data_IF_052054419385
#
_entry.id   IF_052054419385
#
_cell.length_a   1.000
_cell.length_b   1.000
_cell.length_c   1.000
_cell.angle_alpha   90.00
_cell.angle_beta   90.00
_cell.angle_gamma   90.00
#
_symmetry.space_group_name_H-M   'P 1'
#
loop_
_entity.id
_entity.type
_entity.pdbx_description
1 polymer ?
#
# COMPACT_ATOMS: atom_id res chain seq x y z
N UNK A 1 21.71 14.93 10.06
CA UNK A 1 21.79 13.53 9.31
C UNK A 1 20.79 12.39 9.86
N UNK A 2 19.78 12.06 8.94
CA UNK A 2 19.36 10.94 9.19
C UNK A 2 19.99 9.81 9.85
N UNK A 3 19.41 9.13 11.34
CA UNK A 3 20.25 8.01 12.24
C UNK A 3 19.67 6.70 11.50
N UNK A 4 20.67 5.90 11.38
CA UNK A 4 19.86 4.61 10.71
C UNK A 4 19.31 4.36 11.77
N UNK A 5 18.40 3.76 12.31
CA UNK A 5 17.59 3.12 13.21
C UNK A 5 17.34 1.70 13.02
N UNK A 6 18.73 0.64 14.09
CA UNK A 6 18.66 -0.97 13.56
C UNK A 6 16.84 -1.30 13.68
N UNK A 7 16.70 -2.56 13.65
CA UNK A 7 15.66 -3.35 13.82
C UNK A 7 15.26 -3.08 14.89
N UNK A 8 14.11 -3.35 16.08
CA UNK A 8 13.56 -3.46 17.17
C UNK A 8 12.49 -4.33 16.98
N UNK A 9 12.99 -6.06 17.49
CA UNK A 9 12.16 -7.11 17.49
C UNK A 9 10.97 -7.15 18.44
N UNK A 10 11.35 -6.21 19.58
CA UNK A 10 10.62 -5.87 20.34
C UNK A 10 8.61 -5.47 19.88
N UNK A 11 9.14 -5.08 18.75
CA UNK A 11 7.42 -3.79 18.80
C UNK A 11 6.79 -5.24 17.64
N UNK A 12 6.93 -6.34 16.97
CA UNK A 12 6.20 -7.34 16.78
C UNK A 12 6.75 -8.16 16.17
N UNK A 13 5.60 -9.05 15.48
CA UNK A 13 6.29 -10.34 14.42
C UNK A 13 6.43 -9.69 12.74
N UNK A 14 8.05 -9.54 12.77
CA UNK A 14 8.58 -9.02 11.24
C UNK A 14 7.89 -9.79 10.21
N UNK A 15 7.39 -10.78 10.63
CA UNK A 15 6.75 -11.96 9.33
C UNK A 15 5.60 -11.46 8.97
N UNK A 16 4.81 -10.90 9.81
CA UNK A 16 3.24 -9.73 9.55
C UNK A 16 3.66 -8.24 8.95
N UNK A 17 2.77 -7.97 8.14
CA UNK A 17 3.20 -6.83 7.27
C UNK A 17 3.59 -5.30 8.48
N UNK A 18 2.96 -5.30 9.83
CA UNK A 18 2.27 -4.54 10.71
C UNK A 18 3.13 -4.92 11.67
N UNK A 19 3.75 -5.93 12.08
CA UNK A 19 5.31 -6.19 12.31
C UNK A 19 6.21 -5.45 11.72
N UNK A 20 6.63 -5.99 10.44
CA UNK A 20 7.59 -5.67 9.79
C UNK A 20 7.62 -4.01 9.71
N UNK A 21 6.30 -3.68 9.75
CA UNK A 21 7.00 -1.80 10.01
C UNK A 21 7.28 -1.60 11.17
N UNK A 22 6.30 -1.82 11.81
CA UNK A 22 7.05 -1.50 13.41
C UNK A 22 8.34 -2.04 14.05
N UNK A 23 8.95 -3.19 13.35
CA UNK A 23 10.40 -3.49 13.69
C UNK A 23 11.05 -3.13 12.67
N UNK A 24 11.04 -2.82 11.65
CA UNK A 24 11.77 -1.86 10.75
C UNK A 24 11.77 -0.63 10.46
N UNK A 25 10.56 0.46 10.99
CA UNK A 25 10.33 1.58 10.73
C UNK A 25 10.37 2.18 9.09
N UNK A 26 10.25 1.21 8.40
CA UNK A 26 10.28 1.49 6.77
C UNK A 26 8.78 0.70 6.55
N UNK A 27 8.40 0.87 4.81
CA UNK A 27 7.57 0.17 4.48
C UNK A 27 8.50 -1.32 3.95
N UNK A 28 7.47 -1.92 3.47
CA UNK A 28 8.02 -3.38 3.05
C UNK A 28 8.16 -3.16 1.56
N UNK A 29 9.02 -3.55 1.09
CA UNK A 29 9.26 -4.02 -0.37
C UNK A 29 9.38 -4.97 -1.03
N UNK A 30 8.37 -5.36 -1.79
CA UNK A 30 7.98 -6.20 -3.13
C UNK A 30 8.94 -6.35 -4.69
N UNK A 31 8.70 -7.27 -5.15
CA UNK A 31 9.71 -7.92 -6.37
C UNK A 31 7.70 -8.22 -7.07
N UNK A 32 7.10 -7.49 -8.10
CA UNK A 32 6.18 -7.52 -8.58
C UNK A 32 6.71 -9.24 -9.52
N UNK A 33 5.51 -9.56 -10.01
CA UNK A 33 5.99 -10.66 -11.19
C UNK A 33 6.08 -9.94 -12.92
N UNK A 34 5.77 -8.80 -12.61
CA UNK A 34 6.44 -8.20 -13.66
C UNK A 34 8.05 -7.62 -13.33
N UNK A 35 8.51 -7.94 -12.34
CA UNK A 35 10.09 -7.77 -12.30
C UNK A 35 9.81 -6.23 -12.00
N UNK A 36 9.11 -6.06 -11.48
CA UNK A 36 8.81 -4.37 -11.26
C UNK A 36 9.32 -4.16 -9.38
N UNK A 37 10.01 -3.06 -8.79
CA UNK A 37 9.96 -2.60 -7.20
C UNK A 37 8.92 -2.44 -7.10
N UNK A 38 7.77 -2.96 -5.66
CA UNK A 38 6.99 -2.10 -5.36
C UNK A 38 7.43 -2.13 -3.56
N UNK A 39 6.85 -0.98 -2.98
CA UNK A 39 7.02 -1.06 -1.74
C UNK A 39 5.08 -1.14 -1.41
N UNK A 40 4.79 -1.05 -0.40
CA UNK A 40 3.29 -1.60 0.42
C UNK A 40 3.08 -0.19 1.27
N UNK A 41 1.78 0.28 1.73
CA UNK A 41 1.02 0.94 2.53
C UNK A 41 0.03 0.26 2.78
N UNK A 42 -0.31 0.30 4.18
CA UNK A 42 -1.57 0.23 4.78
C UNK A 42 -2.88 1.02 4.75
N UNK A 43 -3.70 1.06 4.06
CA UNK A 43 -4.62 2.07 3.67
C UNK A 43 -6.29 1.70 4.31
N UNK A 44 -6.84 2.82 4.77
CA UNK A 44 -8.21 2.07 5.20
C UNK A 44 -9.50 3.03 4.25
N UNK A 45 -10.41 2.94 4.03
CA UNK A 45 -12.10 3.95 3.59
C UNK A 45 -13.07 3.27 4.33
N UNK A 46 -13.98 4.70 4.02
CA UNK A 46 -15.48 3.98 4.31
C UNK A 46 -15.68 3.02 3.79
N UNK A 47 -16.80 2.45 3.96
CA UNK A 47 -17.16 1.26 2.71
C UNK A 47 -18.77 2.09 2.56
N UNK A 48 -19.30 2.64 3.56
CA UNK A 48 -21.14 2.98 3.63
C UNK A 48 -21.83 1.63 3.74
N UNK A 49 -21.51 0.61 4.73
CA UNK A 49 -22.26 -0.64 4.77
C UNK A 49 -22.08 -0.66 7.03
N UNK A 50 -22.96 -0.72 7.14
CA UNK A 50 -23.33 -0.21 9.11
C UNK A 50 -22.75 -1.17 9.75
N UNK A 51 -22.66 -3.17 8.82
CA UNK A 51 -22.12 -3.66 9.82
C UNK A 51 -20.35 -3.93 9.16
N UNK A 52 -19.58 -3.33 8.17
CA UNK A 52 -18.95 -3.30 7.85
C UNK A 52 -18.19 -1.62 7.78
N UNK A 53 -18.20 -0.76 8.52
CA UNK A 53 -18.15 0.57 8.21
C UNK A 53 -16.58 0.86 7.55
N UNK A 54 -15.81 0.15 8.07
CA UNK A 54 -14.09 0.73 7.32
C UNK A 54 -13.57 -0.96 6.96
N UNK A 55 -13.22 -0.47 5.72
CA UNK A 55 -11.95 -1.04 5.15
C UNK A 55 -10.88 -1.39 5.24
N UNK A 56 -9.91 -2.06 5.06
CA UNK A 56 -8.50 -2.37 4.74
C UNK A 56 -7.94 -2.91 3.77
N UNK A 57 -7.01 -1.81 2.69
CA UNK A 57 -6.87 -2.54 1.76
C UNK A 57 -5.37 -1.77 2.01
N UNK A 58 -4.12 -2.84 0.90
CA UNK A 58 -2.91 -2.35 0.29
C UNK A 58 -2.37 -1.60 -1.20
N UNK A 59 -2.00 -0.44 -0.75
CA UNK A 59 -1.61 0.40 -1.25
C UNK A 59 0.14 -0.12 -1.98
N UNK A 60 0.11 -0.47 -3.25
CA UNK A 60 1.42 -1.14 -3.64
C UNK A 60 2.05 0.45 -4.67
N UNK A 61 3.02 0.85 -4.33
CA UNK A 61 3.76 1.86 -5.27
C UNK A 61 4.99 1.09 -5.58
N UNK A 62 4.35 1.79 -7.26
CA UNK A 62 5.83 1.26 -8.50
C UNK A 62 7.13 2.18 -8.36
N UNK A 63 8.06 1.44 -8.34
CA UNK A 63 9.05 1.80 -8.06
C UNK A 63 9.67 2.13 -9.58
N UNK A 64 10.18 3.15 -10.13
CA UNK A 64 11.30 3.15 -11.56
C UNK A 64 12.66 2.48 -11.24
N UNK A 65 13.33 1.96 -12.58
CA UNK A 65 14.70 1.32 -12.42
C UNK A 65 15.79 2.35 -12.23
N UNK A 66 16.07 3.62 -13.11
CA UNK A 66 17.13 3.85 -13.35
C UNK A 66 17.05 4.83 -11.93
N UNK A 67 15.94 5.29 -11.89
CA UNK A 67 15.74 6.49 -10.92
C UNK A 67 14.69 5.98 -9.37
N UNK A 68 14.68 6.51 -8.38
CA UNK A 68 14.46 6.77 -7.55
C UNK A 68 12.27 7.65 -7.71
N UNK A 69 12.02 7.00 -9.27
CA UNK A 69 10.50 7.77 -9.52
C UNK A 69 9.50 6.86 -8.86
N UNK A 70 7.99 7.38 -8.68
CA UNK A 70 7.17 6.68 -8.67
C UNK A 70 6.58 6.74 -9.99
N UNK A 71 6.21 5.35 -10.27
CA UNK A 71 6.14 5.37 -11.80
C UNK A 71 4.42 4.34 -11.70
N UNK A 72 3.90 4.43 -10.88
CA UNK A 72 2.69 3.97 -10.69
C UNK A 72 2.16 3.86 -9.21
N UNK A 73 1.18 3.21 -9.26
CA UNK A 73 0.06 2.51 -7.84
C UNK A 73 -0.49 1.57 -8.47
N UNK A 74 -1.21 0.45 -7.61
CA UNK A 74 -1.76 -0.72 -7.74
C UNK A 74 -2.53 -0.78 -6.46
N UNK A 75 -3.96 -0.93 -6.23
CA UNK A 75 -4.04 -0.92 -4.78
C UNK A 75 -5.05 -2.09 -4.88
N UNK A 76 -4.86 -3.13 -3.40
CA UNK A 76 -5.87 -4.35 -3.54
C UNK A 76 -7.46 -3.76 -3.32
N UNK A 77 -8.82 -4.91 -3.59
CA UNK A 77 -9.86 -4.66 -2.95
C UNK A 77 -9.80 -4.43 -1.04
N UNK A 78 -10.60 -4.30 -0.76
CA UNK A 78 -10.92 -4.68 1.00
C UNK A 78 -10.18 -5.95 1.46
N UNK A 79 -9.27 -5.95 2.01
CA UNK A 79 -8.94 -7.65 2.36
C UNK A 79 -9.58 -7.59 3.74
N UNK A 80 -9.66 -7.05 4.70
CA UNK A 80 -10.48 -6.90 6.23
C UNK A 80 -10.96 -5.31 6.60
N UNK A 81 -12.01 -5.67 7.45
CA UNK A 81 -12.81 -4.58 7.97
C UNK A 81 -12.82 -4.60 9.52
N UNK A 82 -13.17 -3.30 10.02
CA UNK A 82 -13.28 -2.59 11.22
C UNK A 82 -14.05 -2.04 11.66
N UNK A 83 -14.93 -1.71 12.59
CA UNK A 83 -15.46 -0.60 13.22
C UNK A 83 -14.77 0.63 13.12
N UNK A 84 -13.67 0.47 13.56
CA UNK A 84 -12.64 1.97 13.32
C UNK A 84 -11.48 1.68 12.20
N UNK A 85 -10.96 2.94 11.82
CA UNK A 85 -9.48 2.47 11.26
C UNK A 85 -8.42 1.87 11.61
N UNK A 86 -8.28 1.88 12.74
CA UNK A 86 -7.05 1.17 13.37
C UNK A 86 -7.88 -0.29 13.72
N UNK A 87 -8.82 -0.75 14.16
CA UNK A 87 -9.27 -2.19 13.64
C UNK A 87 -8.80 -2.70 12.28
N UNK A 88 -9.20 -2.07 11.44
CA UNK A 88 -8.99 -2.13 9.81
C UNK A 88 -8.02 -2.53 9.62
N UNK A 89 -6.65 -1.39 10.08
CA UNK A 89 -5.54 -1.26 9.73
C UNK A 89 -5.09 -2.53 10.24
N UNK A 90 -5.37 -2.80 11.53
CA UNK A 90 -4.39 -4.22 12.72
C UNK A 90 -5.14 -5.53 11.79
N UNK A 91 -6.01 -5.21 11.52
CA UNK A 91 -6.51 -7.30 10.38
C UNK A 91 -5.55 -6.96 9.44
N UNK A 92 -5.11 -5.69 8.39
CA UNK A 92 -4.63 -6.08 7.38
C UNK A 92 -3.45 -5.91 7.49
N UNK A 93 -2.67 -5.63 8.74
CA UNK A 93 -1.22 -5.47 8.97
C UNK A 93 -1.28 -7.24 9.80
N UNK A 94 -2.06 -7.95 10.20
CA UNK A 94 -1.72 -9.22 10.26
C UNK A 94 -1.53 -10.07 9.27
N UNK A 95 -1.73 -9.84 8.34
CA UNK A 95 -1.31 -10.38 6.60
C UNK A 95 0.36 -10.82 7.07
N UNK A 96 0.54 -12.01 6.65
CA UNK A 96 2.04 -12.80 6.43
C UNK A 96 2.56 -11.75 5.19
N UNK A 97 3.97 -11.62 4.63
CA UNK A 97 4.30 -11.20 4.08
C UNK A 97 4.23 -11.59 2.83
N UNK A 98 4.38 -13.33 2.80
CA UNK A 98 4.10 -13.98 1.82
C UNK A 98 2.40 -13.44 1.26
N UNK A 99 1.38 -13.61 2.25
CA UNK A 99 -0.05 -13.15 1.54
C UNK A 99 0.15 -12.09 0.65
N UNK A 100 1.11 -10.84 1.75
CA UNK A 100 0.80 -9.84 0.72
C UNK A 100 1.74 -9.74 -0.46
N UNK A 101 2.72 -10.79 -0.40
CA UNK A 101 3.71 -11.15 -2.26
C UNK A 101 2.83 -11.63 -2.79
N UNK A 102 1.87 -12.41 -2.39
CA UNK A 102 1.01 -13.08 -3.19
C UNK A 102 -0.69 -12.48 -3.52
N UNK A 103 -0.82 -11.28 -2.79
CA UNK A 103 -2.08 -10.32 -3.75
C UNK A 103 -0.86 -9.41 -4.79
N UNK A 104 0.05 -9.02 -4.36
CA UNK A 104 0.41 -8.32 -5.03
C UNK A 104 0.65 -8.72 -7.00
N UNK A 105 1.32 -10.33 -6.98
CA UNK A 105 1.52 -10.82 -7.84
C UNK A 105 -0.10 -11.23 -8.64
N UNK A 106 -1.35 -11.37 -8.07
CA UNK A 106 -2.40 -11.46 -8.15
C UNK A 106 -2.70 -10.46 -8.83
N UNK A 107 -2.28 -8.57 -8.29
CA UNK A 107 -2.81 -7.41 -9.03
C UNK A 107 -2.12 -7.30 -9.79
N UNK A 108 -0.45 -8.22 -10.35
CA UNK A 108 0.26 -7.30 -11.51
C UNK A 108 -0.24 -8.42 -12.55
N UNK A 109 -0.94 -9.48 -12.20
CA UNK A 109 -1.06 -10.76 -13.37
C UNK A 109 -2.50 -10.36 -13.50
N UNK A 110 -3.49 -9.34 -13.01
CA UNK A 110 -4.60 -9.03 -13.59
C UNK A 110 -4.31 -8.01 -14.65
N UNK A 111 -5.81 -7.69 -15.36
CA UNK A 111 -6.00 -6.56 -16.37
C UNK A 111 -5.66 -5.29 -15.23
N UNK A 112 -4.88 -4.14 -15.66
CA UNK A 112 -4.70 -3.46 -15.40
C UNK A 112 -5.94 -2.51 -14.96
N UNK A 113 -5.92 -2.18 -13.73
CA UNK A 113 -6.78 -0.91 -12.99
C UNK A 113 -6.25 0.43 -13.83
N UNK A 114 -7.11 0.84 -14.59
CA UNK A 114 -6.98 2.70 -14.84
C UNK A 114 -5.28 2.71 -14.68
N UNK A 115 -4.87 2.61 -16.31
CA UNK A 115 -3.22 3.13 -16.11
C UNK A 115 -3.11 4.84 -16.47
N UNK A 116 -4.22 5.85 -15.89
CA UNK A 116 -4.33 6.99 -15.38
C UNK A 116 -3.36 7.57 -14.27
N UNK A 117 -1.96 8.47 -14.77
CA UNK A 117 -1.65 8.90 -13.50
C UNK A 117 -2.26 10.06 -13.04
N UNK A 118 -2.37 10.38 -11.46
CA UNK A 118 -2.87 10.98 -10.85
C UNK A 118 -2.53 12.65 -10.99
N UNK A 119 -1.12 12.52 -11.34
CA UNK A 119 -0.50 13.71 -11.51
C UNK A 119 -1.44 14.28 -12.88
N UNK A 120 -1.35 13.57 -13.62
CA UNK A 120 -2.35 14.35 -14.86
C UNK A 120 -3.77 14.18 -14.47
N UNK A 121 -4.49 13.57 -13.83
CA UNK A 121 -5.42 14.34 -13.78
C UNK A 121 -5.85 15.92 -12.37
N UNK A 122 -4.93 15.84 -11.93
CA UNK A 122 -4.57 17.09 -10.73
C UNK A 122 -4.32 18.66 -11.82
N UNK A 123 -3.22 18.14 -12.65
CA UNK A 123 -2.73 19.30 -13.45
C UNK A 123 -4.04 20.01 -14.47
N UNK A 124 -5.02 18.97 -15.07
CA UNK A 124 -5.94 19.53 -15.99
C UNK A 124 -7.02 20.21 -14.64
N UNK A 125 -7.48 19.89 -13.49
CA UNK A 125 -8.07 20.94 -12.72
C UNK A 125 -7.89 21.99 -12.09
N UNK A 126 -6.02 22.15 -12.33
CA UNK A 126 -5.44 23.52 -12.09
C UNK A 126 -5.37 24.64 -12.91
N UNK A 127 -6.10 23.85 -14.42
CA UNK A 127 -6.52 24.99 -15.85
C UNK A 127 -7.39 25.83 -15.70
N UNK A 128 -8.42 25.61 -14.90
CA UNK A 128 -9.81 25.85 -14.86
C UNK A 128 -10.34 27.00 -13.51
N UNK A 129 -9.25 27.94 -13.56
CA UNK A 129 -9.60 29.11 -13.19
C UNK A 129 -9.05 30.19 -13.89
N UNK A 130 -9.57 31.04 -14.61
CA UNK A 130 -9.47 32.51 -15.38
C UNK A 130 -9.32 32.91 -16.47
N UNK A 131 -10.53 32.61 -17.58
CA UNK A 131 -10.34 33.88 -18.19
C UNK A 131 -11.49 35.25 -17.65
#
# INVERSE_FOLDING_TARGET
MARHEPPDHTKGDEKTLGGYMAVHARPAAFEGSDGRSYTVAIETDETGDRARPVGGFLLFVRWGGEQPEVTGHIESPFLAWGATADEATRAVGALSLHEVKKQLDLLVGGKPQSSRPWWEAMREEGTGHGQ
#
